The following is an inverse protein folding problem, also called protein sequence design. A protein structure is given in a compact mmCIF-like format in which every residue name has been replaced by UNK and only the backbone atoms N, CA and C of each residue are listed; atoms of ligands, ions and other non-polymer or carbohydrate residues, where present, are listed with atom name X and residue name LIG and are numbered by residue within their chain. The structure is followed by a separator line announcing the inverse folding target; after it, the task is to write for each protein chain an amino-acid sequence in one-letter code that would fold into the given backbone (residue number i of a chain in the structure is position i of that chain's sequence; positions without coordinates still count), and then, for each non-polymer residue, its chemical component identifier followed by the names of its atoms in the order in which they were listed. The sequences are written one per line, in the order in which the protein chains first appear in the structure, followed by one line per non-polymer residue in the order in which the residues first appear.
data_IF_737719710029
#
_entry.id   IF_737719710029
#
_cell.length_a   1.000
_cell.length_b   1.000
_cell.length_c   1.000
_cell.angle_alpha   90.00
_cell.angle_beta   90.00
_cell.angle_gamma   90.00
#
_symmetry.space_group_name_H-M   'P 1'
#
loop_
_entity.id
_entity.type
_entity.pdbx_description
1 polymer ?
#
# COMPACT_ATOMS: atom_id res chain seq x y z
N UNK A 1 -12.69 -15.42 -16.64
CA UNK A 1 -11.39 -14.87 -17.00
C UNK A 1 -10.97 -15.60 -18.09
N UNK A 2 -10.06 -14.48 -19.57
CA UNK A 2 -8.81 -15.19 -20.08
C UNK A 2 -8.05 -16.35 -20.22
N UNK A 3 -7.88 -16.97 -21.14
CA UNK A 3 -6.47 -17.74 -20.73
C UNK A 3 -5.50 -17.21 -20.63
N UNK A 4 -5.38 -16.04 -21.45
CA UNK A 4 -4.27 -14.76 -21.38
C UNK A 4 -3.39 -14.80 -19.68
N UNK A 5 -5.00 -14.20 -19.39
CA UNK A 5 -4.74 -13.26 -17.74
C UNK A 5 -4.27 -14.33 -16.95
N UNK A 6 -4.95 -15.78 -16.80
CA UNK A 6 -3.82 -16.66 -16.31
C UNK A 6 -2.95 -17.26 -16.43
N UNK A 7 -2.29 -17.29 -17.65
CA UNK A 7 -1.21 -17.49 -18.01
C UNK A 7 0.24 -16.47 -17.62
N UNK A 8 -0.49 -15.08 -17.67
CA UNK A 8 0.42 -13.80 -17.05
C UNK A 8 0.51 -13.62 -15.56
N UNK A 9 -0.43 -14.16 -14.70
CA UNK A 9 -0.60 -14.22 -13.73
C UNK A 9 -0.04 -15.29 -13.07
N UNK A 10 -0.12 -16.78 -13.18
CA UNK A 10 0.77 -17.64 -12.85
C UNK A 10 2.12 -17.28 -13.95
N UNK A 11 3.00 -16.80 -14.82
CA UNK A 11 4.45 -17.02 -14.78
C UNK A 11 4.83 -15.43 -13.92
N UNK A 12 3.70 -14.43 -13.69
CA UNK A 12 4.22 -13.02 -12.28
C UNK A 12 4.25 -14.23 -11.03
N UNK A 13 3.52 -14.80 -10.57
CA UNK A 13 3.90 -15.44 -9.24
C UNK A 13 5.02 -16.29 -9.53
N UNK A 14 5.02 -17.46 -10.55
CA UNK A 14 6.31 -18.11 -10.02
C UNK A 14 7.58 -17.52 -10.68
N UNK A 15 7.63 -16.86 -11.49
CA UNK A 15 8.90 -15.90 -11.61
C UNK A 15 9.96 -14.90 -10.51
N UNK A 16 8.69 -14.21 -10.89
CA UNK A 16 8.67 -13.10 -9.48
C UNK A 16 7.60 -12.88 -8.02
N UNK A 17 7.80 -14.00 -7.94
CA UNK A 17 6.88 -14.18 -6.26
C UNK A 17 5.95 -13.42 -5.69
N UNK A 18 4.85 -13.48 -6.87
CA UNK A 18 3.45 -12.42 -6.73
C UNK A 18 3.48 -11.26 -6.35
N UNK A 19 5.13 -10.01 -7.04
CA UNK A 19 4.86 -9.01 -6.41
C UNK A 19 3.67 -8.50 -6.88
N UNK A 20 2.86 -8.56 -8.52
CA UNK A 20 1.70 -7.25 -8.22
C UNK A 20 0.75 -7.28 -7.42
N UNK A 21 0.46 -8.83 -7.18
CA UNK A 21 -0.49 -9.40 -6.00
C UNK A 21 -0.21 -8.59 -4.33
N UNK A 22 0.98 -8.42 -3.83
CA UNK A 22 1.58 -7.61 -2.99
C UNK A 22 1.57 -5.99 -3.04
N UNK A 23 1.64 -5.91 -4.43
CA UNK A 23 1.79 -4.41 -4.23
C UNK A 23 0.27 -4.24 -4.64
N UNK A 24 -0.85 -4.74 -5.30
CA UNK A 24 -2.34 -4.38 -4.88
C UNK A 24 -2.73 -4.18 -3.75
N UNK A 25 -1.79 -5.89 -2.89
CA UNK A 25 -2.22 -5.80 -1.22
C UNK A 25 -2.19 -4.32 -0.50
N UNK A 26 -0.44 -4.03 -0.41
CA UNK A 26 0.05 -2.74 -0.19
C UNK A 26 -1.35 -1.89 -0.27
N UNK A 27 -1.88 -0.99 -1.57
CA UNK A 27 -2.66 -0.47 -1.76
C UNK A 27 -4.06 -0.37 -1.24
N UNK A 28 -4.18 -1.17 -1.06
CA UNK A 28 -5.82 -1.82 -0.39
C UNK A 28 -5.57 -1.38 0.91
N UNK A 29 -4.77 -1.53 1.56
CA UNK A 29 -4.40 -1.60 3.22
C UNK A 29 -3.91 -0.06 3.36
N UNK A 30 -3.23 0.99 2.58
CA UNK A 30 -3.34 1.54 2.76
C UNK A 30 -4.26 3.12 2.55
N UNK A 31 -5.51 1.97 1.39
CA UNK A 31 -6.51 3.29 1.16
C UNK A 31 -7.48 2.63 2.61
N UNK A 32 -7.25 2.13 3.08
CA UNK A 32 -8.00 1.50 4.81
C UNK A 32 -7.61 2.90 5.50
N UNK A 33 -6.54 2.34 5.99
CA UNK A 33 -5.44 3.45 6.92
C UNK A 33 -5.82 5.12 6.43
N UNK A 34 -5.89 5.38 5.04
CA UNK A 34 -6.31 6.86 4.92
C UNK A 34 -7.89 6.89 4.65
N UNK A 35 -8.88 6.16 4.80
CA UNK A 35 -9.94 6.51 4.68
C UNK A 35 -10.29 6.69 6.62
N UNK A 36 -9.86 6.05 7.31
CA UNK A 36 -9.20 5.84 8.56
C UNK A 36 -8.82 7.00 9.31
N UNK A 37 -7.92 7.64 8.76
CA UNK A 37 -7.04 9.05 9.29
C UNK A 37 -8.01 10.06 8.84
N UNK A 38 -8.83 10.23 7.96
CA UNK A 38 -9.59 11.07 7.53
C UNK A 38 -10.97 11.13 8.14
N UNK A 39 -11.34 9.97 8.83
CA UNK A 39 -12.35 9.97 9.78
C UNK A 39 -12.00 10.50 10.81
N UNK A 40 -10.79 10.05 11.75
CA UNK A 40 -10.12 11.09 12.82
C UNK A 40 -10.38 12.34 12.46
N UNK A 41 -9.72 12.62 11.38
CA UNK A 41 -9.18 13.99 11.37
C UNK A 41 -10.26 15.06 11.16
N UNK A 42 -11.59 14.11 10.62
CA UNK A 42 -12.80 15.16 10.35
C UNK A 42 -13.23 15.45 11.86
N UNK A 43 -12.75 15.01 12.84
CA UNK A 43 -13.07 14.92 14.59
C UNK A 43 -12.25 15.98 14.85
N UNK A 44 -13.01 17.24 15.35
CA UNK A 44 -12.37 18.09 15.61
C UNK A 44 -12.63 18.56 17.39
N UNK A 45 -12.96 17.92 17.61
CA UNK A 45 -13.44 17.90 19.13
C UNK A 45 -12.23 17.06 20.50
N UNK A 46 -11.55 17.01 19.61
CA UNK A 46 -9.67 16.66 20.68
C UNK A 46 -9.43 17.80 21.13
N UNK A 47 -8.50 17.50 21.97
CA UNK A 47 -7.33 18.01 22.81
C UNK A 47 -6.63 18.46 21.26
N UNK A 48 -6.10 20.08 21.80
CA UNK A 48 -5.04 20.26 21.01
C UNK A 48 -3.77 19.44 20.80
N UNK A 49 -3.38 19.12 21.14
CA UNK A 49 -2.01 17.90 21.45
C UNK A 49 -2.34 16.37 20.24
N UNK A 50 -3.90 16.57 20.59
CA UNK A 50 -4.26 14.86 20.08
C UNK A 50 -4.78 15.49 18.70
N UNK A 51 -5.12 16.52 18.43
CA UNK A 51 -5.27 16.92 16.63
C UNK A 51 -4.01 17.19 16.47
N UNK A 52 -3.32 17.68 16.71
CA UNK A 52 -1.70 17.48 16.62
C UNK A 52 -0.77 16.07 16.21
N UNK A 53 -1.38 15.33 16.81
CA UNK A 53 -0.90 13.84 16.56
C UNK A 53 -1.29 13.09 15.52
N UNK A 54 -3.55 13.34 15.28
CA UNK A 54 -3.84 12.72 14.17
C UNK A 54 -3.17 13.59 13.13
N UNK A 55 -2.89 15.04 13.04
CA UNK A 55 -2.43 15.95 11.46
C UNK A 55 -1.18 14.90 11.21
N UNK A 56 -0.24 14.72 12.07
CA UNK A 56 1.07 14.03 12.32
C UNK A 56 0.77 12.36 11.61
N UNK A 57 -0.29 11.93 12.02
CA UNK A 57 0.45 10.79 11.42
C UNK A 57 -0.68 10.63 10.04
N UNK A 58 -1.98 11.35 9.91
CA UNK A 58 -2.57 11.54 8.51
C UNK A 58 -1.21 11.84 7.32
N UNK A 59 -0.22 12.60 7.95
CA UNK A 59 0.74 13.17 6.40
C UNK A 59 1.56 11.62 6.39
N UNK A 60 1.87 11.29 7.40
CA UNK A 60 2.30 9.50 7.10
C UNK A 60 1.45 8.71 6.21
N UNK A 61 0.00 8.35 6.65
CA UNK A 61 -0.97 7.79 5.81
C UNK A 61 -1.24 7.87 4.52
N UNK A 62 -1.12 9.55 4.14
CA UNK A 62 -0.87 10.32 3.04
C UNK A 62 0.20 9.85 2.14
N UNK A 63 1.30 9.92 2.69
CA UNK A 63 2.67 9.86 2.13
C UNK A 63 2.21 8.30 1.87
N UNK A 64 2.60 7.54 2.24
CA UNK A 64 2.19 6.20 2.83
C UNK A 64 0.99 6.14 0.66
N UNK A 65 0.00 6.22 1.18
CA UNK A 65 -1.07 6.27 0.19
C UNK A 65 -0.60 6.49 -1.53
N UNK A 66 -0.14 7.36 -1.32
CA UNK A 66 1.31 7.56 -2.54
C UNK A 66 1.94 6.71 -3.22
N UNK A 67 2.87 6.29 -1.97
CA UNK A 67 3.61 5.35 -2.56
C UNK A 67 3.52 4.05 -3.08
N UNK A 68 1.91 3.68 -2.29
CA UNK A 68 1.50 2.28 -2.58
C UNK A 68 0.72 2.30 -4.05
N UNK A 69 0.24 3.74 -4.27
CA UNK A 69 -0.32 3.72 -5.99
C UNK A 69 0.72 3.87 -6.71
N UNK A 70 1.67 4.47 -6.40
CA UNK A 70 3.09 4.39 -7.16
C UNK A 70 3.64 2.86 -7.66
N UNK A 71 3.56 2.12 -6.71
CA UNK A 71 4.17 0.85 -6.71
C UNK A 71 2.77 -0.30 -7.71
N UNK A 72 1.57 -0.01 -7.24
CA UNK A 72 0.47 -0.37 -7.95
C UNK A 72 0.63 -0.27 -9.24
N UNK A 73 1.06 0.96 -9.88
CA UNK A 73 0.76 1.58 -11.24
C UNK A 73 2.50 0.61 -11.82
N UNK A 74 3.15 0.95 -11.26
CA UNK A 74 4.92 0.13 -11.81
C UNK A 74 4.23 -1.41 -11.83
N UNK A 75 3.92 -1.94 -10.70
CA UNK A 75 3.65 -3.36 -11.32
C UNK A 75 2.53 -3.84 -12.09
N UNK A 76 1.52 -2.58 -12.84
CA UNK A 76 0.57 -3.07 -13.93
C UNK A 76 1.41 -2.60 -15.26
N UNK A 77 2.21 -1.92 -14.81
CA UNK A 77 3.20 -1.92 -15.96
C UNK A 77 3.74 -2.88 -16.20
N UNK A 78 4.61 -3.78 -15.29
CA UNK A 78 5.48 -4.89 -15.44
C UNK A 78 4.24 -6.27 -15.49
N UNK A 79 3.23 -5.83 -15.53
CA UNK A 79 2.05 -6.80 -15.75
C UNK A 79 1.55 -6.61 -17.53
N UNK A 80 2.11 -5.89 -18.11
CA UNK A 80 1.09 -5.18 -18.98
C UNK A 80 2.07 -6.04 -20.38
N UNK A 81 3.86 -5.38 -19.42
CA UNK A 81 4.82 -5.97 -20.53
C UNK A 81 5.02 -7.67 -20.65
N UNK A 82 4.71 -8.36 -19.44
CA UNK A 82 4.18 -9.35 -19.88
C UNK A 82 3.28 -10.26 -20.75
N UNK A 83 1.86 -8.91 -20.47
CA UNK A 83 1.00 -9.37 -21.69
C UNK A 83 1.30 -9.33 -22.82
N UNK A 84 1.71 -8.17 -23.11
CA UNK A 84 2.25 -7.78 -24.51
C UNK A 84 3.44 -9.33 -25.26
N UNK A 85 4.26 -9.89 -24.22
CA UNK A 85 5.17 -10.85 -24.73
C UNK A 85 4.48 -11.59 -24.76
N UNK A 86 3.92 -11.99 -23.82
CA UNK A 86 2.80 -13.19 -24.33
C UNK A 86 2.01 -13.56 -25.41
N UNK A 87 1.46 -12.51 -25.29
CA UNK A 87 0.40 -12.09 -26.74
C UNK A 87 1.05 -12.37 -27.68
N UNK A 88 2.31 -11.83 -28.05
CA UNK A 88 3.30 -11.78 -29.03
C UNK A 88 4.26 -13.26 -29.50
N UNK A 89 3.86 -14.61 -28.42
CA UNK A 89 3.89 -15.56 -28.34
C UNK A 89 5.33 -15.28 -27.69
N UNK A 90 6.43 -14.32 -27.29
CA UNK A 90 7.54 -14.23 -27.45
C UNK A 90 7.96 -15.12 -25.84
N UNK A 91 8.98 -15.54 -25.10
CA UNK A 91 9.31 -15.41 -23.88
C UNK A 91 9.35 -13.99 -23.01
N UNK A 92 8.23 -14.01 -22.22
CA UNK A 92 8.34 -12.55 -20.98
C UNK A 92 9.59 -12.47 -20.09
N UNK A 93 10.50 -11.22 -20.66
CA UNK A 93 11.36 -10.89 -20.00
C UNK A 93 11.73 -9.42 -19.43
N UNK A 94 11.34 -9.32 -17.92
CA UNK A 94 11.40 -7.95 -17.40
C UNK A 94 13.21 -7.53 -17.20
N UNK A 95 13.65 -6.54 -17.01
CA UNK A 95 14.96 -6.52 -16.43
C UNK A 95 14.79 -6.67 -15.23
N UNK A 96 15.97 -7.63 -14.96
CA UNK A 96 15.99 -8.39 -13.22
C UNK A 96 16.53 -7.11 -12.41
N UNK A 97 17.35 -5.81 -12.61
CA UNK A 97 17.98 -5.25 -11.77
C UNK A 97 16.35 -4.41 -11.64
N UNK A 98 15.69 -3.79 -12.50
CA UNK A 98 14.19 -3.06 -12.17
C UNK A 98 13.23 -3.90 -11.61
N UNK A 99 13.40 -5.07 -11.51
CA UNK A 99 12.41 -6.15 -10.42
C UNK A 99 12.85 -6.24 -9.31
N UNK A 100 14.21 -6.54 -9.39
CA UNK A 100 14.48 -6.21 -7.39
C UNK A 100 14.92 -4.99 -6.82
N UNK A 101 14.99 -3.67 -7.88
CA UNK A 101 14.74 -2.77 -6.89
C UNK A 101 13.37 -2.66 -6.87
N UNK A 102 12.16 -2.85 -7.38
CA UNK A 102 10.75 -2.80 -7.09
C UNK A 102 10.82 -3.52 -6.02
N UNK A 103 11.22 -4.68 -5.67
CA UNK A 103 11.31 -5.85 -4.50
C UNK A 103 11.72 -4.77 -3.34
N UNK A 104 12.81 -4.19 -3.73
CA UNK A 104 12.80 -3.66 -2.16
C UNK A 104 12.27 -2.45 -1.73
N UNK A 105 11.62 -1.86 -3.01
CA UNK A 105 10.52 -0.76 -2.65
C UNK A 105 9.36 -1.04 -1.79
N UNK A 106 9.13 -2.12 -2.40
CA UNK A 106 7.87 -2.95 -1.86
C UNK A 106 8.03 -3.30 -0.94
N UNK A 107 8.90 -3.72 0.01
CA UNK A 107 9.57 -4.64 0.87
C UNK A 107 9.28 -3.37 2.29
N UNK A 108 10.33 -2.44 1.71
CA UNK A 108 10.33 -0.89 2.53
C UNK A 108 8.76 -0.24 2.84
N UNK A 109 8.10 -0.43 2.14
CA UNK A 109 7.16 -0.06 2.09
C UNK A 109 5.83 -0.53 2.93
N UNK A 110 6.01 -1.82 2.98
CA UNK A 110 5.50 -2.83 3.93
C UNK A 110 5.70 -2.46 5.26
N UNK A 111 7.29 -2.36 5.60
CA UNK A 111 7.55 -2.22 6.65
C UNK A 111 7.00 -0.60 7.26
N UNK A 112 7.37 0.69 6.50
CA UNK A 112 6.40 1.79 6.69
C UNK A 112 5.34 1.10 6.89
N UNK A 113 4.20 1.08 6.19
CA UNK A 113 2.60 0.59 6.70
C UNK A 113 2.64 -0.38 7.64
N UNK A 114 3.57 -0.62 8.22
CA UNK A 114 3.04 -1.73 9.90
C UNK A 114 3.27 -0.68 10.73
N UNK A 115 4.59 -0.13 10.86
CA UNK A 115 4.91 1.43 11.27
C UNK A 115 3.78 2.75 11.43
N UNK A 116 3.17 3.15 10.08
CA UNK A 116 1.80 3.61 10.23
C UNK A 116 0.73 3.15 10.76
N UNK A 117 0.50 1.75 10.58
CA UNK A 117 -0.71 1.02 11.53
C UNK A 117 -0.33 0.90 12.82
N UNK A 118 0.61 0.87 13.22
CA UNK A 118 0.36 0.92 14.61
C UNK A 118 0.78 2.00 15.14
N UNK A 119 0.89 3.69 14.92
CA UNK A 119 0.60 4.79 15.29
C UNK A 119 -0.73 5.07 15.34
N UNK A 120 -1.67 4.21 14.02
CA UNK A 120 -3.14 4.45 14.70
C UNK A 120 -3.75 4.27 15.06
N UNK A 121 -3.23 3.11 15.78
CA UNK A 121 -3.71 2.30 17.04
C UNK A 121 -3.30 2.51 18.19
N UNK A 122 -2.13 3.20 18.54
CA UNK A 122 -1.89 4.12 19.72
C UNK A 122 -2.69 5.49 20.04
N UNK A 123 -3.00 5.67 18.51
CA UNK A 123 -3.42 7.21 18.46
C UNK A 123 -5.41 7.04 18.72
N UNK A 124 -5.93 5.24 18.46
CA UNK A 124 -7.38 5.15 19.07
C UNK A 124 -7.01 5.04 20.18
N UNK A 125 -6.30 4.44 21.02
CA UNK A 125 -5.71 3.94 22.46
C UNK A 125 -5.67 5.51 23.13
N UNK A 126 -5.39 6.45 22.62
CA UNK A 126 -5.39 7.60 23.28
C UNK A 126 -6.59 8.62 23.26
N UNK A 127 -7.17 8.63 21.77
CA UNK A 127 -8.58 9.26 21.60
C UNK A 127 -9.55 8.47 22.56
N UNK A 128 -9.78 7.19 22.83
CA UNK A 128 -10.42 6.59 23.74
C UNK A 128 -10.31 6.88 25.01
N UNK A 129 -9.13 7.07 25.50
CA UNK A 129 -8.48 7.56 27.08
C UNK A 129 -9.27 8.97 27.06
N UNK A 130 -9.28 9.91 26.36
CA UNK A 130 -10.06 11.32 26.39
C UNK A 130 -11.58 11.47 26.61
N UNK A 131 -11.55 10.89 25.71
CA UNK A 131 -13.77 10.07 25.72
C UNK A 131 -13.97 9.88 27.24
N UNK A 132 -13.36 8.74 27.85
CA UNK A 132 -13.21 8.24 28.92
C UNK A 132 -13.47 9.48 30.07
N UNK A 133 -11.91 10.19 29.84
CA UNK A 133 -12.13 11.17 30.85
C UNK A 133 -13.09 12.55 31.07
N UNK A 134 -13.72 12.58 29.86
CA UNK A 134 -14.92 13.75 29.62
C UNK A 134 -16.63 12.82 30.21
N UNK A 135 -16.36 11.52 30.75
CA UNK A 135 -17.82 11.26 30.78
C UNK A 135 -17.63 11.32 32.90
#
# INVERSE_FOLDING_TARGET
MSNVQEKVSKFMAVKYGYLPGRAKQLKSFATVMFNFSQYLGSNKYYSDLLNRRIALVSLDVDLLALRAEKLRTDAEGMYALVTVAILAKKKPELDVKSVAAFQRELDAAWIEARRVHALLIELMGDIKKEYAQTR
#
